data_IF_015378089585
#
_entry.id   IF_015378089585
#
_cell.length_a   1.000
_cell.length_b   1.000
_cell.length_c   1.000
_cell.angle_alpha   90.00
_cell.angle_beta   90.00
_cell.angle_gamma   90.00
#
_symmetry.space_group_name_H-M   'P 1'
#
loop_
_entity.id
_entity.type
_entity.pdbx_description
1 polymer ?
#
# COMPACT_ATOMS: atom_id res chain seq x y z
N UNK A 1 -62.44 -2.41 -25.79
CA UNK A 1 -60.80 -2.60 -26.03
C UNK A 1 -60.19 -2.06 -24.68
N UNK A 2 -59.48 -3.39 -23.84
CA UNK A 2 -58.75 -3.32 -22.96
C UNK A 2 -57.60 -2.85 -22.83
N UNK A 3 -57.10 -1.64 -23.12
CA UNK A 3 -55.49 -1.50 -22.80
C UNK A 3 -54.86 -1.87 -21.12
N UNK A 4 -54.76 -2.87 -21.59
CA UNK A 4 -53.61 -4.26 -21.19
C UNK A 4 -52.57 -2.91 -20.68
N UNK A 5 -52.56 -2.76 -19.38
CA UNK A 5 -51.22 -2.15 -18.55
C UNK A 5 -50.18 -3.15 -18.49
N UNK A 6 -49.09 -2.45 -19.50
CA UNK A 6 -47.40 -2.65 -18.96
C UNK A 6 -47.21 -3.05 -17.87
N UNK A 7 -47.34 -4.06 -16.95
CA UNK A 7 -46.54 -4.21 -16.33
C UNK A 7 -45.39 -3.61 -15.73
N UNK A 8 -44.67 -2.83 -15.49
CA UNK A 8 -43.25 -2.41 -15.69
C UNK A 8 -42.35 -3.46 -14.64
N UNK A 9 -41.77 -4.00 -15.78
CA UNK A 9 -40.61 -5.36 -14.48
C UNK A 9 -40.36 -4.67 -13.62
N UNK A 10 -40.39 -5.16 -12.27
CA UNK A 10 -39.71 -4.67 -11.28
C UNK A 10 -38.04 -4.51 -11.67
N UNK A 11 -37.31 -3.00 -10.58
CA UNK A 11 -35.92 -2.30 -11.10
C UNK A 11 -35.14 -3.74 -11.08
N UNK A 12 -34.30 -4.19 -11.57
CA UNK A 12 -33.27 -5.36 -10.90
C UNK A 12 -32.67 -4.99 -9.88
N UNK A 13 -32.18 -5.44 -8.52
CA UNK A 13 -31.97 -4.68 -7.57
C UNK A 13 -30.42 -5.19 -7.56
N UNK A 14 -29.57 -4.32 -7.40
CA UNK A 14 -28.12 -4.06 -7.51
C UNK A 14 -27.40 -3.33 -5.79
N UNK A 15 -26.18 -3.28 -5.94
CA UNK A 15 -25.55 -2.69 -5.31
C UNK A 15 -23.94 -2.52 -5.74
N UNK A 16 -23.71 -1.04 -5.28
CA UNK A 16 -22.14 -0.70 -6.21
C UNK A 16 -21.02 -1.16 -5.42
N UNK A 17 -20.39 -1.36 -6.30
CA UNK A 17 -18.34 -1.61 -5.44
C UNK A 17 -17.52 -0.38 -6.15
N UNK A 18 -17.23 0.22 -5.08
CA UNK A 18 -16.51 1.44 -5.57
C UNK A 18 -14.80 1.46 -4.79
N UNK A 19 -13.93 1.73 -5.34
CA UNK A 19 -12.53 1.54 -4.99
C UNK A 19 -11.27 2.79 -5.35
N UNK A 20 -10.56 3.19 -4.64
CA UNK A 20 -9.39 4.16 -5.32
C UNK A 20 -8.56 3.77 -4.20
N UNK A 21 -7.24 4.02 -4.94
CA UNK A 21 -6.23 3.32 -4.29
C UNK A 21 -5.16 4.83 -3.42
N UNK A 22 -5.69 5.53 -3.47
CA UNK A 22 -4.80 7.25 -3.25
C UNK A 22 -5.86 8.35 -3.62
N UNK A 23 -5.85 9.05 -2.98
CA UNK A 23 -6.98 10.59 -2.75
C UNK A 23 -6.26 10.96 -3.91
N UNK A 24 -5.24 10.57 -4.82
CA UNK A 24 -5.05 11.68 -6.19
C UNK A 24 -5.18 11.22 -7.19
N UNK A 25 -6.23 10.02 -7.74
CA UNK A 25 -6.87 9.73 -8.93
C UNK A 25 -7.55 10.54 -9.12
N UNK A 26 -7.93 10.69 -10.68
CA UNK A 26 -8.27 11.32 -11.30
C UNK A 26 -10.04 11.01 -11.85
N UNK A 27 -10.10 9.92 -11.03
CA UNK A 27 -11.26 8.65 -10.99
C UNK A 27 -11.51 8.83 -9.57
N UNK A 28 -11.86 9.79 -8.88
CA UNK A 28 -12.67 9.29 -7.43
C UNK A 28 -13.64 8.69 -6.85
N UNK A 29 -13.86 8.17 -6.59
CA UNK A 29 -15.18 7.35 -5.84
C UNK A 29 -16.15 8.17 -6.16
N UNK A 30 -16.26 9.37 -6.40
CA UNK A 30 -17.55 9.68 -6.45
C UNK A 30 -17.31 9.61 -8.03
N UNK A 31 -16.73 10.00 -9.27
CA UNK A 31 -16.37 9.63 -10.23
C UNK A 31 -17.13 8.72 -10.68
N UNK A 32 -16.87 7.44 -9.99
CA UNK A 32 -17.22 6.03 -10.41
C UNK A 32 -18.83 5.40 -9.80
N UNK A 33 -19.00 6.63 -8.63
CA UNK A 33 -20.69 6.30 -8.44
C UNK A 33 -21.17 6.92 -9.31
N UNK A 34 -21.05 8.15 -9.70
CA UNK A 34 -21.90 9.13 -10.92
C UNK A 34 -21.83 7.95 -11.77
N UNK A 35 -20.86 7.55 -12.52
CA UNK A 35 -21.00 6.76 -13.79
C UNK A 35 -21.76 5.05 -13.44
N UNK A 36 -21.64 4.61 -12.58
CA UNK A 36 -22.70 3.67 -12.07
C UNK A 36 -24.31 3.75 -12.07
N UNK A 37 -24.27 4.93 -11.70
CA UNK A 37 -25.74 5.42 -11.14
C UNK A 37 -26.53 5.83 -12.87
N UNK A 38 -25.39 6.75 -13.31
CA UNK A 38 -26.09 6.64 -14.93
C UNK A 38 -25.71 5.27 -15.73
N UNK A 39 -25.07 4.18 -15.47
CA UNK A 39 -25.32 2.99 -16.29
C UNK A 39 -26.37 2.24 -15.77
N UNK A 40 -26.87 2.33 -14.11
CA UNK A 40 -28.10 1.71 -13.48
C UNK A 40 -29.49 2.44 -13.97
N UNK A 41 -29.63 4.06 -14.32
CA UNK A 41 -30.42 4.29 -14.82
C UNK A 41 -31.15 3.96 -16.06
N UNK A 42 -29.93 3.79 -17.12
CA UNK A 42 -30.29 3.17 -18.08
C UNK A 42 -30.38 2.42 -18.50
N UNK A 43 -30.34 0.84 -17.60
CA UNK A 43 -30.33 -0.27 -17.34
C UNK A 43 -32.00 -0.60 -16.76
N UNK A 44 -32.61 0.49 -16.06
CA UNK A 44 -33.63 0.21 -14.98
C UNK A 44 -33.11 -0.62 -13.75
N UNK A 45 -32.24 -0.43 -13.03
CA UNK A 45 -31.81 -1.21 -12.31
C UNK A 45 -31.98 -0.07 -10.67
N UNK A 46 -32.13 -0.95 -9.62
CA UNK A 46 -32.34 -0.11 -8.37
C UNK A 46 -30.52 0.00 -7.63
N UNK A 47 -30.07 0.67 -7.04
CA UNK A 47 -29.18 0.74 -6.13
C UNK A 47 -29.11 0.61 -4.83
N UNK A 48 -28.91 -0.47 -4.22
CA UNK A 48 -29.57 -0.56 -2.93
C UNK A 48 -28.58 0.05 -1.76
N UNK A 49 -27.15 0.50 -2.25
CA UNK A 49 -26.02 0.16 -0.78
C UNK A 49 -24.89 -0.01 -2.36
N UNK A 50 -24.14 1.09 -1.19
CA UNK A 50 -22.81 1.18 -1.87
C UNK A 50 -21.95 0.48 -0.90
N UNK A 51 -21.01 -0.24 -1.40
CA UNK A 51 -19.57 -0.79 -0.90
C UNK A 51 -18.35 0.26 -1.24
N UNK A 52 -17.51 0.60 -0.67
CA UNK A 52 -16.36 1.66 -0.89
C UNK A 52 -15.20 0.98 -0.16
N UNK A 53 -14.20 1.00 -0.74
CA UNK A 53 -12.84 0.66 -0.38
C UNK A 53 -11.64 1.93 -0.54
N UNK A 54 -11.94 3.21 0.38
CA UNK A 54 -10.93 4.21 -0.14
C UNK A 54 -9.59 3.89 0.61
N UNK A 55 -8.52 4.38 -0.25
CA UNK A 55 -6.92 4.59 -0.19
C UNK A 55 -6.63 2.78 0.35
N UNK A 56 -7.31 2.15 -0.58
CA UNK A 56 -6.71 0.37 -0.64
C UNK A 56 -6.70 -0.13 -2.03
N UNK A 57 -5.26 -0.09 -2.10
CA UNK A 57 -5.20 -1.37 -3.20
C UNK A 57 -5.80 -2.32 -3.48
N UNK A 58 -5.98 -2.57 -4.90
CA UNK A 58 -7.10 -3.59 -5.33
C UNK A 58 -5.85 -4.93 -5.47
N UNK A 59 -4.87 -5.02 -5.01
CA UNK A 59 -3.88 -6.39 -4.64
C UNK A 59 -3.98 -7.24 -4.26
N UNK A 60 -4.68 -6.90 -2.79
CA UNK A 60 -5.12 -7.62 -1.70
C UNK A 60 -6.33 -7.79 -1.43
N UNK A 61 -7.09 -9.28 -0.67
CA UNK A 61 -7.97 -9.02 -0.14
C UNK A 61 -8.12 -8.23 0.95
N UNK A 62 -7.35 -8.84 1.86
CA UNK A 62 -7.07 -8.89 3.50
C UNK A 62 -7.47 -6.90 3.36
N UNK A 63 -7.04 -6.31 2.36
CA UNK A 63 -6.25 -4.78 2.69
C UNK A 63 -7.93 -4.17 2.27
N UNK A 64 -9.00 -5.11 2.04
CA UNK A 64 -9.93 -4.44 1.06
C UNK A 64 -11.96 -5.07 1.78
N UNK A 65 -11.74 -4.49 3.10
CA UNK A 65 -12.82 -4.55 4.12
C UNK A 65 -14.15 -4.36 3.85
N UNK A 66 -14.51 -3.24 2.53
CA UNK A 66 -15.46 -3.21 1.84
C UNK A 66 -16.13 -4.45 0.94
N UNK A 67 -14.98 -5.29 0.18
CA UNK A 67 -15.06 -6.01 -1.12
C UNK A 67 -15.23 -7.47 -0.14
N UNK A 68 -14.77 -7.46 1.32
CA UNK A 68 -14.70 -8.22 1.84
C UNK A 68 -16.23 -8.71 2.68
N UNK A 69 -16.60 -8.01 2.93
CA UNK A 69 -18.40 -7.99 3.85
C UNK A 69 -19.71 -7.83 2.27
N UNK A 70 -19.08 -7.21 1.08
CA UNK A 70 -19.70 -8.12 0.23
C UNK A 70 -19.40 -9.31 -0.68
N UNK A 71 -18.75 -10.17 -0.41
CA UNK A 71 -18.43 -11.51 -0.74
C UNK A 71 -19.02 -12.18 0.38
N UNK A 72 -18.83 -12.01 1.71
CA UNK A 72 -18.97 -12.35 2.84
C UNK A 72 -21.05 -12.48 3.26
N UNK A 73 -21.34 -11.26 2.50
CA UNK A 73 -22.80 -11.42 2.49
C UNK A 73 -23.30 -12.42 1.07
N UNK A 74 -22.52 -12.29 -0.01
CA UNK A 74 -22.96 -13.04 -0.79
C UNK A 74 -22.58 -14.76 -0.29
N UNK A 75 -21.94 -15.26 0.11
CA UNK A 75 -21.30 -16.42 0.16
C UNK A 75 -22.57 -17.01 1.92
N UNK A 76 -22.78 -16.32 2.70
CA UNK A 76 -23.74 -16.24 3.60
C UNK A 76 -25.20 -16.33 3.18
N UNK A 77 -25.30 -16.39 1.62
CA UNK A 77 -26.71 -16.18 1.05
C UNK A 77 -27.44 -15.22 1.64
N UNK A 78 -26.78 -14.19 2.51
CA UNK A 78 -27.68 -12.83 2.46
C UNK A 78 -27.80 -11.58 1.82
N UNK A 79 -27.03 -12.25 0.56
CA UNK A 79 -27.33 -10.99 -0.64
C UNK A 79 -29.02 -10.78 -0.69
N UNK A 80 -29.32 -9.58 -0.75
CA UNK A 80 -30.95 -8.82 -0.98
C UNK A 80 -31.07 -8.32 -2.38
N UNK A 81 -29.72 -8.31 -3.57
CA UNK A 81 -29.60 -7.98 -4.50
C UNK A 81 -29.08 -9.30 -5.94
N UNK A 82 -29.06 -9.00 -6.89
CA UNK A 82 -29.38 -10.09 -7.79
C UNK A 82 -28.05 -9.32 -9.17
N UNK A 83 -27.64 -8.42 -8.69
CA UNK A 83 -25.82 -7.74 -9.52
C UNK A 83 -25.23 -7.25 -8.57
N UNK A 84 -23.88 -6.96 -8.98
CA UNK A 84 -22.96 -6.22 -8.13
C UNK A 84 -22.50 -5.06 -9.08
N UNK A 85 -22.75 -3.71 -9.46
CA UNK A 85 -22.43 -2.74 -10.08
C UNK A 85 -20.51 -2.17 -9.90
N UNK A 86 -19.79 -2.61 -10.85
CA UNK A 86 -18.09 -1.81 -10.58
C UNK A 86 -18.12 -1.03 -11.95
N UNK A 87 -17.40 0.02 -11.62
CA UNK A 87 -17.03 0.73 -12.66
C UNK A 87 -16.31 -0.13 -14.07
N UNK A 88 -14.86 -0.68 -13.19
CA UNK A 88 -13.89 -1.78 -14.03
C UNK A 88 -13.48 -3.03 -13.77
N UNK A 89 -13.06 -3.60 -14.84
CA UNK A 89 -11.97 -4.60 -13.91
C UNK A 89 -11.23 -4.59 -13.09
N UNK A 90 -10.51 -3.49 -13.49
CA UNK A 90 -9.35 -3.17 -12.54
C UNK A 90 -9.70 -2.63 -10.88
N UNK A 91 -11.02 -1.97 -10.98
CA UNK A 91 -11.84 -1.86 -9.62
C UNK A 91 -12.38 -3.25 -9.03
N UNK A 92 -12.84 -3.88 -9.58
CA UNK A 92 -12.72 -5.37 -9.21
C UNK A 92 -11.65 -6.09 -8.72
N UNK A 93 -10.47 -6.44 -9.04
CA UNK A 93 -9.40 -6.25 -8.58
C UNK A 93 -8.10 -6.30 -9.37
N UNK A 94 -7.10 -5.94 -9.46
CA UNK A 94 -5.70 -6.14 -9.56
C UNK A 94 -5.00 -7.33 -9.32
N UNK A 95 -5.54 -8.27 -8.68
CA UNK A 95 -4.67 -9.20 -7.94
C UNK A 95 -3.34 -9.71 -8.63
N UNK A 96 -2.49 -10.24 -7.95
CA UNK A 96 -1.47 -10.52 -8.56
C UNK A 96 -1.58 -12.03 -9.46
N UNK A 97 -2.47 -12.72 -9.07
CA UNK A 97 -3.18 -13.80 -10.00
C UNK A 97 -4.08 -13.48 -10.45
N UNK A 98 -5.00 -13.20 -11.83
CA UNK A 98 -5.67 -13.53 -12.69
C UNK A 98 -6.95 -14.09 -12.53
N UNK A 99 -6.60 -15.54 -12.05
CA UNK A 99 -7.50 -16.37 -11.35
C UNK A 99 -8.55 -16.01 -9.93
N UNK A 100 -7.70 -15.12 -9.02
CA UNK A 100 -8.37 -14.47 -7.73
C UNK A 100 -9.07 -13.41 -7.90
N UNK A 101 -9.28 -13.23 -9.09
CA UNK A 101 -10.48 -12.27 -9.48
C UNK A 101 -11.86 -13.34 -10.29
N UNK A 102 -11.16 -13.84 -10.79
CA UNK A 102 -12.11 -14.86 -11.93
C UNK A 102 -12.70 -15.82 -10.64
N UNK A 103 -12.05 -15.89 -9.93
CA UNK A 103 -12.71 -16.83 -8.63
C UNK A 103 -13.74 -16.23 -7.78
N UNK A 104 -13.73 -14.62 -7.40
CA UNK A 104 -14.35 -14.10 -6.62
C UNK A 104 -15.77 -14.31 -7.83
N UNK A 105 -15.61 -13.88 -9.00
CA UNK A 105 -16.20 -13.43 -9.85
C UNK A 105 -17.54 -14.52 -10.28
N UNK A 106 -17.03 -16.02 -10.02
CA UNK A 106 -17.37 -17.51 -10.08
C UNK A 106 -18.33 -17.40 -8.56
N UNK A 107 -18.11 -17.26 -7.40
CA UNK A 107 -18.74 -17.27 -6.31
C UNK A 107 -19.73 -16.24 -6.49
N UNK A 108 -20.05 -15.31 -6.97
CA UNK A 108 -21.01 -14.55 -6.74
C UNK A 108 -21.80 -14.80 -8.10
N UNK A 109 -21.28 -15.63 -9.19
CA UNK A 109 -22.22 -15.90 -9.89
C UNK A 109 -23.03 -17.60 -9.53
N UNK A 110 -22.44 -18.36 -9.02
CA UNK A 110 -23.01 -19.98 -8.33
C UNK A 110 -23.80 -19.65 -7.23
N UNK A 111 -23.64 -18.08 -6.33
CA UNK A 111 -24.77 -17.64 -5.40
C UNK A 111 -26.02 -16.07 -6.14
N UNK A 112 -26.13 -16.71 -7.71
CA UNK A 112 -26.84 -16.42 -8.39
C UNK A 112 -26.64 -14.61 -8.56
N UNK A 113 -25.88 -13.94 -8.20
CA UNK A 113 -25.23 -12.73 -8.22
C UNK A 113 -24.55 -12.80 -8.89
N UNK A 114 -24.89 -11.34 -10.40
CA UNK A 114 -24.08 -11.26 -11.67
C UNK A 114 -23.37 -9.88 -11.16
N UNK A 115 -21.93 -9.61 -11.65
CA UNK A 115 -21.44 -8.61 -11.52
C UNK A 115 -20.70 -8.20 -13.05
N UNK A 116 -21.80 -7.14 -13.27
CA UNK A 116 -21.56 -5.78 -14.43
C UNK A 116 -20.06 -4.67 -14.61
N UNK A 117 -19.86 -4.52 -15.08
CA UNK A 117 -18.70 -3.43 -15.55
C UNK A 117 -19.37 -2.47 -16.33
N UNK A 118 -19.53 -1.24 -15.48
CA UNK A 118 -20.18 -0.32 -16.18
C UNK A 118 -19.51 0.60 -17.11
N UNK A 119 -17.94 0.50 -17.12
CA UNK A 119 -17.17 1.33 -17.81
C UNK A 119 -16.56 0.39 -18.63
N UNK A 120 -17.14 -1.24 -19.04
CA UNK A 120 -16.72 -1.58 -20.28
C UNK A 120 -17.51 -1.81 -21.24
N UNK A 121 -16.57 -1.97 -22.35
CA UNK A 121 -17.03 -1.60 -23.63
C UNK A 121 -18.13 -3.10 -24.51
N UNK A 122 -17.82 -4.51 -23.69
CA UNK A 122 -18.22 -5.48 -23.48
C UNK A 122 -19.42 -6.01 -22.51
N UNK A 123 -20.20 -6.85 -22.86
CA UNK A 123 -21.44 -7.09 -22.01
C UNK A 123 -21.04 -8.94 -21.47
N UNK A 124 -20.83 -8.80 -19.97
CA UNK A 124 -20.97 -9.97 -19.02
C UNK A 124 -21.44 -10.97 -19.75
N UNK A 125 -22.10 -11.19 -20.40
CA UNK A 125 -23.03 -12.49 -21.09
C UNK A 125 -22.66 -13.75 -21.04
N UNK A 126 -21.51 -14.04 -20.54
CA UNK A 126 -20.09 -15.51 -20.69
C UNK A 126 -20.45 -16.06 -21.99
N UNK A 127 -20.12 -14.72 -23.23
CA UNK A 127 -19.84 -15.54 -24.10
C UNK A 127 -18.68 -15.92 -24.49
N UNK A 128 -17.71 -16.41 -25.61
CA UNK A 128 -16.44 -16.54 -26.01
C UNK A 128 -16.24 -14.99 -25.95
N UNK A 129 -16.08 -14.20 -26.48
CA UNK A 129 -15.87 -12.79 -26.23
C UNK A 129 -15.27 -12.43 -24.97
N UNK A 130 -16.90 -12.19 -24.17
CA UNK A 130 -16.82 -11.13 -23.27
C UNK A 130 -15.69 -11.97 -22.49
N UNK A 131 -15.39 -13.56 -21.80
CA UNK A 131 -14.62 -14.12 -21.27
C UNK A 131 -13.01 -14.01 -21.81
N UNK A 132 -12.80 -13.98 -23.05
CA UNK A 132 -11.44 -13.91 -23.63
C UNK A 132 -10.84 -11.83 -23.09
N UNK A 133 -12.20 -11.09 -23.18
CA UNK A 133 -11.62 -9.94 -23.14
C UNK A 133 -11.63 -9.53 -21.89
N UNK A 134 -12.41 -10.14 -20.91
CA UNK A 134 -12.23 -10.29 -19.66
C UNK A 134 -11.02 -10.87 -19.06
N UNK A 135 -10.42 -11.71 -19.24
CA UNK A 135 -8.94 -12.80 -19.19
C UNK A 135 -7.89 -11.76 -19.33
N UNK A 136 -8.25 -11.06 -20.81
CA UNK A 136 -6.94 -9.95 -21.35
C UNK A 136 -6.83 -8.80 -20.32
N UNK A 137 -8.34 -8.48 -19.80
CA UNK A 137 -7.90 -6.90 -19.05
C UNK A 137 -7.58 -7.05 -17.65
N UNK A 138 -8.06 -8.59 -17.08
CA UNK A 138 -7.19 -8.63 -15.72
C UNK A 138 -5.82 -9.32 -15.84
N UNK A 139 -5.12 -9.93 -17.05
CA UNK A 139 -3.99 -10.30 -17.01
C UNK A 139 -3.11 -8.38 -17.41
N UNK A 140 -3.46 -7.36 -18.24
CA UNK A 140 -3.13 -6.33 -18.31
C UNK A 140 -3.13 -5.41 -16.79
N UNK A 141 -4.23 -5.54 -16.13
CA UNK A 141 -4.65 -5.12 -14.87
C UNK A 141 -3.26 -5.51 -14.10
N UNK A 142 -2.98 -6.76 -14.10
CA UNK A 142 -2.15 -7.04 -13.03
C UNK A 142 -0.66 -7.09 -13.17
N UNK A 143 -0.50 -6.84 -14.88
CA UNK A 143 1.11 -6.51 -15.20
C UNK A 143 0.86 -4.68 -15.11
N UNK A 144 0.16 -4.37 -15.41
CA UNK A 144 0.64 -2.93 -15.26
C UNK A 144 0.69 -3.11 -13.34
N UNK A 145 0.17 -3.00 -12.24
CA UNK A 145 0.91 -3.51 -11.05
C UNK A 145 1.83 -3.78 -10.97
N UNK A 146 3.26 -4.53 -11.64
CA UNK A 146 4.84 -5.43 -11.64
C UNK A 146 5.06 -4.35 -12.47
N UNK A 147 4.54 -3.94 -13.46
CA UNK A 147 5.44 -2.75 -13.91
C UNK A 147 5.99 -2.01 -13.13
N UNK A 148 4.44 -1.06 -13.04
CA UNK A 148 4.70 -0.05 -11.85
C UNK A 148 5.58 -0.01 -10.59
N UNK A 149 5.67 -1.57 -10.06
CA UNK A 149 6.63 -1.49 -8.79
C UNK A 149 7.96 -1.82 -9.17
N UNK A 150 8.12 -2.26 -10.60
CA UNK A 150 9.04 -2.30 -10.72
C UNK A 150 10.20 -1.15 -11.41
N UNK A 151 9.33 0.07 -12.02
CA UNK A 151 9.70 1.16 -11.88
C UNK A 151 10.19 2.05 -11.21
N UNK A 152 8.87 1.89 -10.00
CA UNK A 152 9.11 2.64 -8.68
C UNK A 152 10.48 2.42 -7.79
N UNK A 153 10.75 0.48 -8.02
CA UNK A 153 12.02 0.44 -6.83
C UNK A 153 13.04 0.73 -7.75
N UNK A 154 13.81 0.64 -9.43
CA UNK A 154 14.41 1.18 -10.04
C UNK A 154 14.59 2.34 -9.50
N UNK A 155 13.69 3.43 -9.47
CA UNK A 155 13.58 4.87 -9.06
C UNK A 155 14.04 5.14 -7.40
N UNK A 156 13.89 4.09 -6.70
CA UNK A 156 14.12 4.43 -5.06
C UNK A 156 16.08 3.43 -5.21
N UNK A 157 16.23 2.82 -5.87
CA UNK A 157 17.39 2.15 -5.84
C UNK A 157 18.56 3.54 -6.54
N UNK A 158 18.05 3.89 -7.77
CA UNK A 158 18.62 4.96 -7.88
C UNK A 158 19.16 6.49 -7.06
N UNK A 159 18.23 6.68 -5.89
CA UNK A 159 18.22 7.63 -5.15
C UNK A 159 18.79 6.96 -4.54
N UNK A 160 18.97 5.86 -3.53
CA UNK A 160 20.13 5.17 -3.14
C UNK A 160 21.41 4.96 -3.11
N UNK A 161 21.48 5.12 -4.40
CA UNK A 161 23.09 5.06 -5.03
C UNK A 161 23.32 6.65 -4.98
N UNK A 162 22.33 7.90 -5.22
CA UNK A 162 23.02 9.11 -4.56
C UNK A 162 23.16 9.66 -3.39
N UNK A 163 22.59 8.46 -2.45
CA UNK A 163 23.05 9.04 -1.06
C UNK A 163 21.70 9.17 -0.42
N UNK A 164 21.24 9.40 -1.13
CA UNK A 164 19.26 9.30 -0.56
C UNK A 164 18.90 8.70 0.10
N UNK A 165 17.87 8.66 0.79
CA UNK A 165 17.18 8.64 2.21
C UNK A 165 15.77 7.87 1.62
N UNK A 166 15.71 6.21 1.42
CA UNK A 166 14.64 6.03 1.40
C UNK A 166 13.56 5.45 2.16
N UNK A 167 12.46 6.02 3.03
CA UNK A 167 11.70 5.52 3.76
C UNK A 167 12.27 5.74 5.02
N UNK A 168 11.72 4.85 6.21
CA UNK A 168 12.18 4.68 7.30
C UNK A 168 12.30 5.96 8.63
N UNK A 169 12.67 5.67 9.49
CA UNK A 169 13.14 6.46 11.07
C UNK A 169 14.41 6.38 10.63
N UNK A 170 15.54 7.61 11.07
CA UNK A 170 16.47 8.26 11.66
C UNK A 170 16.47 7.24 12.77
N UNK A 171 17.85 6.39 13.06
CA UNK A 171 18.33 6.22 14.30
C UNK A 171 18.29 6.87 15.29
N UNK A 172 18.92 6.39 16.39
CA UNK A 172 19.34 7.03 17.29
C UNK A 172 20.23 8.23 17.28
N UNK A 173 20.56 9.61 17.73
CA UNK A 173 21.81 10.35 17.23
C UNK A 173 21.57 10.73 15.80
N UNK A 174 20.92 9.69 14.99
CA UNK A 174 20.57 11.02 13.82
C UNK A 174 19.20 11.73 13.32
N UNK A 175 19.28 12.59 12.20
CA UNK A 175 18.10 13.05 12.02
C UNK A 175 18.10 13.18 10.55
N UNK A 176 16.29 13.40 10.11
CA UNK A 176 16.21 13.35 8.60
C UNK A 176 16.04 14.83 8.12
N UNK A 177 17.05 15.17 7.41
CA UNK A 177 16.66 16.45 6.38
C UNK A 177 15.89 16.27 5.17
N UNK A 178 14.77 17.56 5.09
CA UNK A 178 14.35 17.46 4.01
C UNK A 178 15.41 18.28 3.24
N UNK A 179 15.70 17.80 1.58
CA UNK A 179 16.30 18.80 0.58
C UNK A 179 15.23 19.24 -0.19
N UNK A 180 15.08 20.48 -1.12
CA UNK A 180 14.56 20.58 -2.17
C UNK A 180 15.19 19.76 -3.44
N UNK A 181 14.68 20.54 -4.62
CA UNK A 181 15.65 19.30 -5.85
C UNK A 181 16.97 20.59 -6.28
N UNK A 182 17.41 21.27 -5.44
CA UNK A 182 18.06 22.13 -5.71
C UNK A 182 19.56 21.35 -4.68
N UNK A 183 19.35 21.03 -3.55
CA UNK A 183 20.03 20.68 -2.65
C UNK A 183 19.66 22.37 -1.60
N UNK A 184 18.71 22.86 -1.47
CA UNK A 184 18.49 23.56 -0.25
C UNK A 184 18.28 22.85 0.84
N UNK A 185 18.33 23.17 2.30
CA UNK A 185 17.84 22.35 2.93
C UNK A 185 16.04 22.93 3.44
N UNK A 186 15.30 22.44 3.63
CA UNK A 186 13.19 22.88 3.89
C UNK A 186 13.61 22.58 5.43
N UNK A 187 14.52 22.01 6.11
CA UNK A 187 13.95 21.78 7.60
C UNK A 187 14.14 20.52 7.81
N UNK A 188 14.38 20.15 9.27
CA UNK A 188 14.34 18.61 9.70
C UNK A 188 13.04 18.40 9.24
N UNK A 189 13.27 16.95 9.15
CA UNK A 189 11.37 15.54 9.23
C UNK A 189 11.20 15.26 10.83
N UNK A 190 10.15 15.65 11.14
CA UNK A 190 9.98 15.11 12.76
C UNK A 190 9.62 13.43 12.45
N UNK A 191 9.52 13.11 13.79
CA UNK A 191 8.65 11.30 13.70
C UNK A 191 7.61 11.36 13.01
N UNK A 192 7.48 10.63 11.75
CA UNK A 192 5.83 10.46 11.40
C UNK A 192 5.90 11.50 9.90
N UNK A 193 6.36 12.80 10.14
CA UNK A 193 6.41 13.46 8.89
C UNK A 193 7.06 12.90 7.61
N UNK A 194 6.33 13.59 6.39
CA UNK A 194 6.57 12.80 5.09
C UNK A 194 6.73 13.85 4.11
N UNK A 195 7.72 13.44 2.84
CA UNK A 195 8.16 14.71 2.21
C UNK A 195 6.80 14.98 1.48
N UNK A 196 6.39 16.26 1.50
CA UNK A 196 5.30 16.77 0.32
C UNK A 196 4.99 16.67 -0.92
N UNK A 197 6.46 16.68 -1.44
CA UNK A 197 6.98 16.96 -3.12
C UNK A 197 7.51 15.46 -3.38
N UNK A 198 7.21 15.32 -4.49
CA UNK A 198 7.82 14.24 -5.14
C UNK A 198 9.73 14.74 -5.29
N UNK A 199 9.55 15.84 -5.77
CA UNK A 199 10.89 16.17 -6.87
C UNK A 199 12.01 16.37 -4.91
N UNK A 200 11.55 16.26 -3.66
CA UNK A 200 12.55 16.73 -2.40
C UNK A 200 12.96 15.48 -2.06
N UNK A 201 13.74 15.54 -1.49
CA UNK A 201 15.15 14.52 -1.09
C UNK A 201 14.56 14.65 0.87
N UNK A 202 15.63 13.22 0.95
CA UNK A 202 15.86 13.14 2.57
C UNK A 202 17.20 12.87 2.40
N UNK A 203 18.22 13.45 3.30
CA UNK A 203 19.10 12.56 3.99
C UNK A 203 19.34 12.43 5.18
N UNK A 204 20.48 11.91 5.48
CA UNK A 204 20.35 11.42 7.01
C UNK A 204 21.81 13.02 7.51
N UNK A 205 21.61 13.67 8.61
CA UNK A 205 22.23 14.07 9.40
C UNK A 205 22.63 13.69 11.20
N UNK A 206 24.13 14.04 11.53
CA UNK A 206 23.95 14.58 12.89
C UNK A 206 22.64 14.98 13.27
N UNK A 207 22.39 14.30 15.01
CA UNK A 207 21.68 15.24 15.86
C UNK A 207 22.18 15.56 16.55
N UNK A 208 21.57 15.76 17.84
CA UNK A 208 21.98 16.51 19.19
C UNK A 208 23.39 15.68 19.59
N UNK A 209 23.97 16.44 19.85
CA UNK A 209 25.73 15.91 20.57
C UNK A 209 25.49 15.51 21.55
N UNK A 210 24.58 15.38 22.54
CA UNK A 210 24.27 14.60 23.58
C UNK A 210 24.17 13.07 23.63
N UNK A 211 23.19 13.26 22.09
CA UNK A 211 22.47 11.65 21.68
C UNK A 211 23.76 11.06 20.86
N UNK A 212 24.88 11.73 20.02
CA UNK A 212 26.23 11.22 19.28
C UNK A 212 26.74 11.15 20.66
N UNK A 213 27.11 11.38 22.14
CA UNK A 213 27.92 11.25 22.60
C UNK A 213 27.49 9.76 23.39
N UNK A 214 26.14 9.51 23.38
CA UNK A 214 26.00 7.80 23.60
C UNK A 214 25.57 7.25 22.57
N UNK A 215 25.81 7.24 21.95
CA UNK A 215 26.17 6.60 20.37
C UNK A 215 27.70 6.07 20.39
N UNK A 216 28.70 7.13 20.67
CA UNK A 216 30.18 6.97 20.54
C UNK A 216 30.51 6.17 21.81
N UNK A 217 29.89 6.65 22.61
CA UNK A 217 30.01 5.28 24.57
C UNK A 217 29.85 4.09 24.38
N UNK A 218 28.21 4.03 23.62
CA UNK A 218 27.83 2.36 23.25
C UNK A 218 29.08 1.59 22.11
N UNK A 219 29.64 2.13 21.33
CA UNK A 219 30.58 1.59 20.56
C UNK A 219 31.79 1.36 21.42
N UNK A 220 32.10 2.35 22.29
CA UNK A 220 33.67 2.35 23.06
C UNK A 220 33.48 1.03 23.60
N UNK A 221 32.55 1.06 24.34
CA UNK A 221 32.09 0.26 25.84
C UNK A 221 32.15 -1.29 25.20
N UNK A 222 31.85 -1.42 23.96
CA UNK A 222 31.00 -3.03 23.16
C UNK A 222 32.80 -2.98 23.05
N UNK A 223 33.68 -2.44 22.39
CA UNK A 223 35.12 -2.88 21.70
C UNK A 223 35.59 -2.70 23.13
N UNK A 224 35.90 -2.11 24.17
CA UNK A 224 36.04 -2.80 25.54
C UNK A 224 35.36 -4.28 26.09
N UNK A 225 34.78 -4.72 25.28
CA UNK A 225 34.04 -6.38 25.57
C UNK A 225 33.03 -6.11 26.47
N UNK A 226 32.48 -5.15 26.86
CA UNK A 226 31.02 -5.26 27.64
C UNK A 226 29.86 -5.62 26.65
N UNK A 227 28.87 -6.48 27.22
CA UNK A 227 27.94 -7.27 26.41
C UNK A 227 26.81 -6.17 26.44
N UNK A 228 26.39 -6.50 25.43
CA UNK A 228 24.78 -5.37 24.90
C UNK A 228 23.79 -5.57 25.85
N UNK A 229 23.77 -6.51 26.90
CA UNK A 229 22.65 -5.90 28.12
C UNK A 229 23.55 -5.31 29.31
N UNK A 230 24.86 -5.29 29.19
CA UNK A 230 25.48 -4.92 30.56
C UNK A 230 25.35 -2.84 30.40
N UNK A 231 25.40 -2.71 28.55
CA UNK A 231 25.28 -1.64 28.21
C UNK A 231 23.91 -0.47 28.39
N UNK A 232 23.02 -1.42 28.15
CA UNK A 232 21.63 -1.39 28.07
C UNK A 232 21.14 -1.19 29.54
N UNK A 233 21.73 -1.71 30.58
CA UNK A 233 21.57 -1.47 31.54
C UNK A 233 22.19 0.05 32.66
N UNK A 234 23.60 0.02 32.40
CA UNK A 234 23.96 1.11 32.64
C UNK A 234 23.43 2.30 31.94
N UNK A 235 22.92 2.50 30.58
CA UNK A 235 22.43 3.40 29.85
C UNK A 235 20.85 3.86 30.88
N UNK A 236 20.12 2.64 31.19
CA UNK A 236 19.03 2.85 32.06
C UNK A 236 19.06 3.48 33.29
N UNK A 237 20.20 3.37 34.17
CA UNK A 237 21.18 3.37 35.69
C UNK A 237 21.24 5.08 35.10
N UNK A 238 21.75 5.64 33.97
CA UNK A 238 21.67 7.01 34.11
C UNK A 238 20.46 7.60 33.75
N UNK A 239 19.56 7.29 33.19
CA UNK A 239 18.40 7.62 33.30
C UNK A 239 18.01 8.07 31.58
N UNK A 240 18.76 7.46 30.70
CA UNK A 240 19.71 8.10 29.33
C UNK A 240 18.32 7.24 28.68
N UNK A 241 17.15 7.34 28.07
CA UNK A 241 16.32 6.62 27.23
C UNK A 241 16.37 6.95 25.75
N UNK A 242 16.04 5.87 24.99
CA UNK A 242 16.20 5.83 23.83
C UNK A 242 15.33 6.31 23.20
N UNK A 243 15.69 6.68 21.50
CA UNK A 243 14.48 7.80 20.77
C UNK A 243 13.23 7.56 20.52
N UNK A 244 12.35 6.41 20.95
CA UNK A 244 10.90 7.03 21.45
C UNK A 244 10.50 6.59 22.98
N UNK A 245 11.36 7.49 24.00
CA UNK A 245 11.33 7.93 25.36
C UNK A 245 10.93 6.66 25.86
N UNK A 246 11.48 5.37 25.74
CA UNK A 246 11.38 3.56 26.38
C UNK A 246 13.07 3.79 26.86
N UNK A 247 12.78 2.94 28.05
CA UNK A 247 14.45 2.55 28.72
C UNK A 247 14.93 1.67 27.65
N UNK A 248 16.68 1.49 27.25
CA UNK A 248 17.38 0.78 26.28
C UNK A 248 16.87 -0.95 26.83
N UNK A 249 16.61 -1.56 25.73
CA UNK A 249 17.33 -2.94 25.77
C UNK A 249 18.57 -3.78 25.04
N UNK A 250 19.04 -4.83 25.24
CA UNK A 250 20.04 -5.26 24.81
C UNK A 250 19.84 -5.42 23.13
N UNK A 251 18.54 -5.38 22.32
CA UNK A 251 18.09 -5.50 21.31
C UNK A 251 18.32 -4.30 20.42
N UNK A 252 17.59 -2.98 21.65
CA UNK A 252 18.45 -1.59 20.74
C UNK A 252 19.71 -1.41 20.92
N UNK A 253 20.28 -1.83 21.91
CA UNK A 253 21.56 -1.61 22.02
C UNK A 253 22.66 -2.32 20.67
N UNK A 254 22.09 -3.64 20.40
CA UNK A 254 22.54 -4.22 19.61
C UNK A 254 21.96 -3.38 17.99
N UNK A 255 20.93 -3.20 17.89
CA UNK A 255 20.40 -2.45 16.55
C UNK A 255 21.29 -1.25 16.29
N UNK A 256 21.58 -0.50 17.39
CA UNK A 256 22.33 0.93 17.07
C UNK A 256 24.15 0.15 16.75
N UNK A 257 24.87 -0.56 17.37
CA UNK A 257 26.08 -1.50 17.07
C UNK A 257 25.84 -1.97 15.82
N UNK A 258 24.98 -2.56 15.07
CA UNK A 258 24.76 -2.77 13.81
C UNK A 258 24.51 -2.15 12.56
N UNK A 259 24.29 -0.62 13.21
CA UNK A 259 23.97 -0.24 11.85
C UNK A 259 24.65 1.01 11.48
N UNK A 260 24.89 0.51 10.16
CA UNK A 260 25.47 0.99 9.10
C UNK A 260 25.77 2.66 8.94
N UNK A 261 24.55 2.69 9.38
CA UNK A 261 24.22 4.52 9.09
C UNK A 261 25.43 5.61 9.68
N UNK A 262 25.44 4.94 10.71
CA UNK A 262 26.75 5.20 11.63
C UNK A 262 28.44 5.46 11.15
N UNK A 263 28.65 4.44 10.60
CA UNK A 263 29.67 4.40 9.01
C UNK A 263 29.75 5.07 7.95
N UNK A 264 28.51 6.26 8.12
CA UNK A 264 28.13 6.99 6.52
C UNK A 264 27.58 6.33 5.52
N UNK A 265 27.29 4.92 5.71
CA UNK A 265 26.79 3.81 4.84
C UNK A 265 25.50 3.67 4.93
N UNK A 266 24.54 3.95 3.92
CA UNK A 266 22.83 3.66 3.35
C UNK A 266 22.72 2.47 3.28
N UNK A 267 21.77 1.61 3.82
CA UNK A 267 21.31 0.20 3.45
C UNK A 267 19.89 0.15 3.44
N UNK A 268 19.66 -0.04 2.01
CA UNK A 268 18.50 -0.25 1.51
C UNK A 268 17.69 -1.66 1.23
N UNK A 269 16.84 -1.89 1.04
CA UNK A 269 16.32 -3.01 0.38
C UNK A 269 16.31 -4.62 1.34
N UNK A 270 16.73 -4.13 3.30
CA UNK A 270 17.10 -5.11 3.88
C UNK A 270 15.61 -5.84 3.97
N UNK A 271 14.61 -5.31 3.76
CA UNK A 271 13.12 -6.21 4.04
C UNK A 271 12.55 -5.56 2.50
N UNK A 272 11.20 -6.32 1.94
CA UNK A 272 10.91 -5.69 1.22
C UNK A 272 8.92 -6.80 1.50
N UNK A 273 8.37 -5.91 1.10
CA UNK A 273 6.80 -6.31 0.91
C UNK A 273 5.93 -6.26 -0.35
N UNK A 274 7.30 -6.00 -1.28
CA UNK A 274 6.49 -5.88 -2.86
C UNK A 274 5.93 -6.63 -3.37
N UNK A 275 4.43 -6.51 -4.04
CA UNK A 275 3.39 -7.32 -4.53
C UNK A 275 3.48 -8.36 -3.40
N UNK A 276 3.20 -8.22 -2.44
CA UNK A 276 3.32 -9.19 -1.33
C UNK A 276 2.58 -9.25 -0.20
N UNK A 277 1.70 -9.85 0.52
CA UNK A 277 0.70 -9.30 1.56
C UNK A 277 1.60 -9.27 2.76
N UNK A 278 2.87 -10.07 3.24
CA UNK A 278 3.76 -10.07 4.32
C UNK A 278 5.17 -9.57 3.79
N UNK A 279 5.71 -9.15 4.91
CA UNK A 279 6.90 -8.29 4.97
C UNK A 279 8.12 -9.73 5.10
N UNK A 280 8.89 -9.80 4.01
CA UNK A 280 10.29 -10.93 4.22
C UNK A 280 11.47 -9.96 4.09
N UNK A 281 12.21 -10.81 4.94
CA UNK A 281 13.77 -10.05 4.92
C UNK A 281 14.37 -10.96 3.62
N UNK A 282 15.15 -9.43 3.01
CA UNK A 282 16.04 -9.95 1.95
C UNK A 282 17.17 -10.75 2.32
N UNK A 283 18.30 -11.13 1.55
CA UNK A 283 19.60 -11.69 1.46
C UNK A 283 20.61 -10.57 1.43
N UNK A 284 21.24 -10.82 2.13
CA UNK A 284 22.99 -9.53 1.93
C UNK A 284 22.81 -9.17 0.60
N UNK A 285 22.78 -9.96 -0.35
CA UNK A 285 23.54 -9.82 -1.84
C UNK A 285 22.28 -8.94 -2.22
N UNK A 286 21.27 -8.95 -1.78
CA UNK A 286 20.06 -8.30 -2.25
C UNK A 286 19.63 -7.12 -1.70
N UNK A 287 20.91 -6.39 -0.90
CA UNK A 287 21.08 -5.67 -0.01
C UNK A 287 21.31 -4.02 -1.11
N UNK A 288 21.20 -3.23 -1.10
CA UNK A 288 21.96 -1.79 -1.68
C UNK A 288 22.17 -0.77 -1.09
N UNK A 289 24.10 -1.29 -0.76
CA UNK A 289 24.31 -0.46 -0.16
C UNK A 289 25.13 1.36 -1.16
N UNK A 290 25.02 2.23 0.03
CA UNK A 290 25.80 3.11 -0.72
C UNK A 290 26.33 4.37 -0.20
N UNK A 291 27.24 5.29 0.12
CA UNK A 291 27.64 6.47 1.10
C UNK A 291 26.51 7.39 0.99
N UNK A 292 26.11 7.57 2.29
CA UNK A 292 24.97 8.96 2.62
C UNK A 292 25.37 10.31 1.82
N UNK A 293 24.81 10.69 1.20
CA UNK A 293 24.83 12.02 1.19
C UNK A 293 25.01 12.94 2.47
N UNK A 294 26.07 13.76 2.62
CA UNK A 294 26.16 14.70 4.00
C UNK A 294 25.78 16.05 3.02
#
# INVERSE_FOLDING_TARGET
MSIEALEAAEPLRAVAYVRMSTDRQIYSTANQIDAIAAYAARKNIAILRTYKDDGKSGLLLDRRPALKSLLGDVMLGKADFDCILVYDISRWGRFQNSDESAHYEFICKEAGVRVEYCAEEFSNDGSLLSNVMKSLKRAMAAEYSRELSTKVFAAQCRLIEKGFRQGGTASYGLRRLLLDQNGQSKGRLEPGQRKYTQSDRVILQPGPESELAVVREMFHQFVEGKSESLIARELNQEGILNRRGYPWTHQSVRYVLNNENYTGVNVYNRKTCRLASKLRNNSPSQWIKAPCAF
#
